data_IF_368681970832
#
_entry.id   IF_368681970832
#
_cell.length_a   1.000
_cell.length_b   1.000
_cell.length_c   1.000
_cell.angle_alpha   90.00
_cell.angle_beta   90.00
_cell.angle_gamma   90.00
#
_symmetry.space_group_name_H-M   'P 1'
#
loop_
_entity.id
_entity.type
_entity.pdbx_description
1 polymer ?
#
# COMPACT_ATOMS: atom_id res chain seq x y z
N UNK A 1 -2.44 -12.86 16.99
CA UNK A 1 -1.23 -11.74 17.08
C UNK A 1 -0.75 -11.56 18.12
N UNK A 2 0.59 -10.81 18.20
CA UNK A 2 1.35 -10.48 19.03
C UNK A 2 1.81 -8.68 19.46
N UNK A 3 1.77 -8.29 20.27
CA UNK A 3 2.57 -6.83 20.36
C UNK A 3 4.02 -7.19 21.03
N UNK A 4 4.39 -6.57 20.53
CA UNK A 4 6.13 -6.28 20.45
C UNK A 4 6.50 -4.77 20.39
N UNK A 5 7.18 -4.39 22.20
CA UNK A 5 7.26 -3.02 22.48
C UNK A 5 8.51 -2.79 21.07
N UNK A 6 8.30 -1.10 20.83
CA UNK A 6 9.64 -0.60 19.86
C UNK A 6 10.08 0.29 20.77
N UNK A 7 10.54 1.60 19.86
CA UNK A 7 11.21 2.72 20.44
C UNK A 7 10.04 3.18 20.87
N UNK A 8 10.31 4.37 22.00
CA UNK A 8 9.55 4.90 23.19
C UNK A 8 8.37 5.17 23.27
N UNK A 9 7.60 4.79 24.36
CA UNK A 9 6.30 4.40 24.24
C UNK A 9 5.98 5.76 25.36
N UNK A 10 4.39 6.44 24.52
CA UNK A 10 3.90 7.42 25.27
C UNK A 10 2.83 6.83 26.59
N UNK A 11 2.08 6.94 27.51
CA UNK A 11 1.45 7.11 28.34
C UNK A 11 0.51 6.51 27.45
N UNK A 12 -0.83 7.68 26.27
CA UNK A 12 -1.46 7.26 25.64
C UNK A 12 -1.28 5.89 24.80
N UNK A 13 -0.08 5.85 24.30
CA UNK A 13 0.12 4.44 23.27
C UNK A 13 0.29 3.42 24.26
N UNK A 14 0.82 3.53 25.54
CA UNK A 14 0.16 2.13 26.55
C UNK A 14 -0.69 1.78 26.74
N UNK A 15 -1.88 2.52 27.04
CA UNK A 15 -3.45 2.65 27.37
C UNK A 15 -4.06 2.06 26.23
N UNK A 16 -3.85 2.69 24.33
CA UNK A 16 -4.20 2.29 23.60
C UNK A 16 -4.05 0.96 23.18
N UNK A 17 -2.39 0.38 23.41
CA UNK A 17 -1.88 -0.96 23.31
C UNK A 17 -2.37 -2.18 23.88
N UNK A 18 -2.59 -1.45 25.20
CA UNK A 18 -3.79 -2.06 26.31
C UNK A 18 -5.13 -2.67 25.36
N UNK A 19 -5.70 -1.58 25.33
CA UNK A 19 -7.09 -1.69 25.21
C UNK A 19 -7.20 -1.89 23.69
N UNK A 20 -6.64 -1.99 22.55
CA UNK A 20 -6.37 -2.47 21.37
C UNK A 20 -6.38 -4.43 21.80
N UNK A 21 -5.44 -4.58 22.59
CA UNK A 21 -5.15 -6.12 23.21
C UNK A 21 -6.04 -6.57 23.77
N UNK A 22 -6.90 -5.73 24.55
CA UNK A 22 -8.30 -6.33 25.19
C UNK A 22 -9.07 -6.23 24.33
N UNK A 23 -9.18 -5.73 23.66
CA UNK A 23 -10.35 -5.59 22.41
C UNK A 23 -9.98 -6.82 21.45
N UNK A 24 -8.79 -7.02 21.00
CA UNK A 24 -8.72 -8.62 20.15
C UNK A 24 -9.31 -9.83 21.12
N UNK A 25 -8.86 -9.66 22.60
CA UNK A 25 -9.55 -10.85 23.54
C UNK A 25 -10.74 -11.08 23.58
N UNK A 26 -11.67 -10.04 23.41
CA UNK A 26 -12.89 -10.45 23.31
C UNK A 26 -13.24 -10.14 22.39
N UNK A 27 -12.95 -10.50 21.38
CA UNK A 27 -13.69 -10.93 19.92
C UNK A 27 -13.18 -12.39 19.51
N UNK A 28 -12.32 -12.73 20.40
CA UNK A 28 -12.12 -14.64 20.53
C UNK A 28 -10.26 -15.00 19.66
N UNK A 29 -10.29 -13.49 19.78
CA UNK A 29 -8.95 -13.47 18.64
C UNK A 29 -7.42 -14.11 20.10
N UNK A 30 -6.53 -14.58 19.20
CA UNK A 30 -5.16 -15.26 20.17
C UNK A 30 -4.38 -14.00 20.33
N UNK A 31 -4.44 -13.79 21.74
CA UNK A 31 -3.07 -12.49 21.37
C UNK A 31 -1.61 -13.56 22.27
N UNK A 32 -1.02 -13.31 21.56
CA UNK A 32 0.64 -14.55 22.21
C UNK A 32 1.31 -13.85 22.60
N UNK A 33 2.36 -14.38 23.65
CA UNK A 33 3.37 -13.68 24.42
C UNK A 33 4.28 -13.19 23.73
N UNK A 34 4.91 -14.00 22.23
CA UNK A 34 5.66 -13.65 21.44
C UNK A 34 5.53 -14.21 20.30
N UNK A 35 6.44 -13.75 19.24
CA UNK A 35 6.02 -13.95 17.74
C UNK A 35 6.51 -15.21 17.43
N UNK A 36 5.82 -16.38 16.26
CA UNK A 36 5.88 -17.27 16.20
C UNK A 36 5.05 -17.57 15.04
N UNK A 37 5.00 -18.65 14.24
CA UNK A 37 4.85 -19.44 12.76
C UNK A 37 3.24 -18.81 12.68
N UNK A 38 2.12 -18.88 13.38
CA UNK A 38 0.90 -18.70 13.87
C UNK A 38 0.83 -17.11 13.96
N UNK A 39 1.68 -16.63 13.64
CA UNK A 39 1.62 -14.84 14.18
C UNK A 39 1.15 -14.29 12.76
N UNK A 40 0.16 -13.32 12.73
CA UNK A 40 -0.37 -13.33 11.20
C UNK A 40 -0.25 -11.98 11.04
N UNK A 41 -0.35 -10.94 12.76
CA UNK A 41 -0.17 -9.57 13.20
C UNK A 41 1.42 -9.43 14.32
N UNK A 42 1.83 -8.38 14.15
CA UNK A 42 2.48 -7.84 14.84
C UNK A 42 2.11 -6.18 15.06
N UNK A 43 1.68 -6.30 16.49
CA UNK A 43 1.74 -4.10 16.63
C UNK A 43 3.00 -4.72 17.62
N UNK A 44 3.76 -2.80 16.86
CA UNK A 44 4.85 -2.00 17.68
C UNK A 44 4.53 -0.66 17.21
N UNK A 45 5.52 -0.03 18.16
CA UNK A 45 5.46 1.30 18.64
C UNK A 45 7.00 1.98 17.88
N UNK A 46 6.59 3.41 17.63
CA UNK A 46 7.53 4.33 17.21
C UNK A 46 7.44 5.60 17.37
N UNK A 47 8.01 6.73 17.58
CA UNK A 47 8.55 7.80 18.17
C UNK A 47 7.71 8.91 16.93
N UNK A 48 6.72 9.58 17.11
CA UNK A 48 6.90 10.67 15.64
C UNK A 48 7.16 11.55 15.59
N UNK A 49 7.70 11.75 14.00
CA UNK A 49 8.36 12.88 13.53
C UNK A 49 10.11 12.43 13.93
N UNK A 50 10.71 10.84 13.96
CA UNK A 50 11.63 10.62 14.81
C UNK A 50 12.21 9.61 14.10
N UNK A 51 12.97 8.77 13.30
CA UNK A 51 13.23 7.82 12.22
C UNK A 51 13.85 6.98 13.08
N UNK A 52 13.73 5.60 13.29
CA UNK A 52 14.26 4.55 13.79
C UNK A 52 15.33 3.97 12.67
N UNK A 53 16.11 3.25 13.53
CA UNK A 53 17.20 2.55 12.82
C UNK A 53 16.35 0.97 12.14
N UNK A 54 17.09 1.06 10.56
CA UNK A 54 16.64 0.09 9.94
C UNK A 54 16.74 -1.73 10.85
N UNK A 55 17.86 -1.33 11.43
CA UNK A 55 17.96 -2.74 12.40
C UNK A 55 16.55 -2.72 13.56
N UNK A 56 15.87 -1.97 13.90
CA UNK A 56 14.64 -1.87 14.74
C UNK A 56 13.35 -1.94 14.10
N UNK A 57 13.18 -1.38 12.66
CA UNK A 57 11.80 -2.20 12.03
C UNK A 57 11.29 -3.41 12.16
N UNK A 58 10.30 -3.95 12.84
CA UNK A 58 9.83 -5.15 12.68
C UNK A 58 9.14 -5.52 11.54
N UNK A 59 9.09 -4.53 10.57
CA UNK A 59 8.84 -4.50 9.36
C UNK A 59 10.05 -5.45 8.30
N UNK A 60 10.99 -4.71 8.90
CA UNK A 60 12.38 -5.20 7.99
C UNK A 60 13.11 -6.54 8.48
N UNK A 61 12.71 -6.73 9.73
CA UNK A 61 13.63 -7.45 11.12
C UNK A 61 12.87 -9.00 11.35
N UNK A 62 11.56 -8.98 11.47
CA UNK A 62 10.56 -9.48 12.45
C UNK A 62 10.79 -11.36 12.00
N UNK A 63 10.93 -11.29 10.91
CA UNK A 63 11.10 -12.61 10.06
C UNK A 63 12.46 -13.38 10.68
N UNK A 64 13.38 -12.55 10.47
CA UNK A 64 14.55 -12.97 10.94
C UNK A 64 14.95 -12.92 12.16
N UNK A 65 14.42 -11.84 12.71
CA UNK A 65 14.63 -11.37 14.40
C UNK A 65 14.05 -13.19 15.29
N UNK A 66 12.96 -13.16 14.79
CA UNK A 66 12.06 -14.33 15.48
C UNK A 66 11.94 -15.51 14.79
N UNK A 67 13.10 -15.58 13.52
CA UNK A 67 12.91 -17.26 12.80
C UNK A 67 11.87 -17.64 11.85
N UNK A 68 10.89 -16.62 11.42
CA UNK A 68 9.27 -16.82 10.93
C UNK A 68 10.15 -17.52 9.35
N UNK A 69 8.87 -18.83 9.06
CA UNK A 69 9.27 -18.72 7.86
C UNK A 69 8.39 -18.10 6.90
N UNK A 70 7.47 -17.02 7.44
CA UNK A 70 6.87 -15.82 6.66
C UNK A 70 6.61 -14.83 7.12
N UNK A 71 6.95 -13.51 6.54
CA UNK A 71 6.96 -12.44 7.58
C UNK A 71 5.27 -11.90 7.69
N UNK A 72 4.89 -12.04 9.26
CA UNK A 72 3.21 -11.60 9.33
C UNK A 72 3.29 -9.83 9.23
N UNK A 73 2.24 -9.81 8.76
CA UNK A 73 2.07 -8.31 8.96
C UNK A 73 2.36 -7.14 10.31
N UNK A 74 2.81 -6.13 9.83
CA UNK A 74 3.33 -5.35 10.85
C UNK A 74 2.43 -4.20 10.80
N UNK A 75 2.13 -3.73 11.69
CA UNK A 75 1.75 -2.69 12.53
C UNK A 75 2.59 -1.71 13.31
N UNK A 76 2.77 -0.55 12.75
CA UNK A 76 3.44 0.53 13.70
C UNK A 76 2.28 1.41 14.64
N UNK A 77 2.28 1.38 15.73
CA UNK A 77 1.51 2.43 16.28
C UNK A 77 2.02 3.74 16.53
N UNK A 78 2.03 4.96 16.48
CA UNK A 78 2.42 6.02 16.61
C UNK A 78 1.48 7.10 17.30
N UNK A 79 2.08 7.82 18.02
CA UNK A 79 1.33 9.02 18.87
C UNK A 79 1.97 10.47 18.94
N UNK A 80 1.05 11.38 18.18
CA UNK A 80 1.13 12.56 18.06
C UNK A 80 0.12 13.65 18.98
N UNK A 81 0.69 14.57 19.49
CA UNK A 81 0.00 15.94 20.50
C UNK A 81 -0.84 16.37 19.64
N UNK A 82 -2.37 16.96 19.82
CA UNK A 82 -2.92 17.44 18.37
C UNK A 82 -1.84 18.93 17.94
N UNK A 83 -1.24 19.62 18.90
CA UNK A 83 -0.28 20.77 18.36
C UNK A 83 0.54 20.17 17.58
N UNK A 84 1.44 18.97 18.26
CA UNK A 84 2.99 18.25 16.99
C UNK A 84 1.84 17.80 15.40
N UNK A 85 0.34 17.35 15.37
CA UNK A 85 -0.24 17.13 14.01
C UNK A 85 -0.40 18.11 13.65
N UNK A 86 -0.76 19.10 14.04
CA UNK A 86 -1.59 20.05 13.29
C UNK A 86 -0.39 21.22 12.89
N UNK A 87 0.42 21.26 13.29
CA UNK A 87 1.87 21.94 13.37
C UNK A 87 2.66 21.53 11.88
N UNK A 88 2.75 19.92 11.94
CA UNK A 88 3.17 19.21 10.65
C UNK A 88 2.09 19.38 9.46
N UNK A 89 0.64 19.45 9.54
CA UNK A 89 0.13 19.46 8.34
C UNK A 89 -0.17 21.16 7.87
N UNK A 90 0.24 22.28 8.95
CA UNK A 90 0.06 23.45 8.23
C UNK A 90 1.53 23.44 7.91
N UNK A 91 2.63 23.26 8.13
CA UNK A 91 3.67 22.88 7.44
C UNK A 91 4.06 22.45 5.96
N UNK A 92 3.04 21.22 5.59
CA UNK A 92 2.64 20.91 4.44
C UNK A 92 1.81 21.16 3.52
N UNK A 93 1.10 22.03 4.16
CA UNK A 93 0.41 22.87 3.75
C UNK A 93 0.37 24.15 2.36
N UNK A 94 1.26 24.89 3.62
CA UNK A 94 1.97 26.21 3.70
C UNK A 94 3.41 25.88 2.23
N UNK A 95 3.79 24.79 2.85
CA UNK A 95 5.26 24.14 1.43
C UNK A 95 4.39 23.56 0.16
N UNK A 96 3.26 22.72 0.30
CA UNK A 96 2.67 22.49 -1.39
C UNK A 96 1.92 23.50 -1.86
N UNK A 97 1.74 24.78 -1.05
CA UNK A 97 0.97 25.82 -1.43
C UNK A 97 1.95 26.65 -2.67
N UNK A 98 3.40 26.86 -2.49
CA UNK A 98 3.97 27.28 -3.32
C UNK A 98 4.39 26.39 -4.66
N UNK A 99 4.27 28.22 -5.29
CA UNK A 99 4.10 27.75 -7.28
C UNK A 99 5.49 26.33 -7.26
N UNK A 100 6.41 27.04 -6.83
CA UNK A 100 7.76 25.94 -6.81
C UNK A 100 7.94 25.29 -5.16
N UNK A 101 7.64 23.96 -5.67
CA UNK A 101 8.56 23.35 -4.18
C UNK A 101 9.85 23.24 -3.78
N UNK A 102 10.01 24.01 -2.49
CA UNK A 102 11.35 24.53 -1.97
C UNK A 102 11.83 23.03 -1.22
N UNK A 103 12.53 21.89 -1.65
CA UNK A 103 12.75 20.76 -1.42
C UNK A 103 13.58 21.03 0.14
N UNK A 104 14.05 21.73 0.59
CA UNK A 104 14.56 22.24 2.22
C UNK A 104 13.13 22.08 2.99
N UNK A 105 11.97 22.57 2.28
CA UNK A 105 10.69 22.57 3.27
C UNK A 105 10.36 21.07 3.65
N UNK A 106 11.11 20.06 2.85
CA UNK A 106 10.30 18.66 2.75
C UNK A 106 11.85 17.63 3.00
N UNK A 107 12.70 18.37 4.12
CA UNK A 107 13.97 18.00 4.37
C UNK A 107 13.44 17.23 6.10
N UNK A 108 13.10 16.44 6.18
CA UNK A 108 13.00 15.45 7.43
C UNK A 108 13.75 14.53 7.57
N UNK A 109 14.34 14.39 9.20
CA UNK A 109 15.08 13.40 9.66
C UNK A 109 14.94 11.52 9.07
N UNK A 110 15.59 11.32 8.82
CA UNK A 110 15.67 10.10 8.78
C UNK A 110 15.24 9.56 7.16
N UNK A 111 14.88 10.78 5.98
CA UNK A 111 14.56 10.70 4.20
C UNK A 111 15.54 10.39 4.05
N UNK A 112 15.45 10.45 2.14
CA UNK A 112 16.92 10.39 1.58
C UNK A 112 16.61 11.76 1.02
N UNK A 113 17.68 11.86 0.65
CA UNK A 113 17.66 13.78 -0.38
C UNK A 113 17.03 13.97 -1.12
N UNK A 114 16.38 12.81 -2.07
CA UNK A 114 15.44 12.78 -2.85
C UNK A 114 13.74 12.74 -2.89
N UNK A 115 13.58 12.52 -1.33
CA UNK A 115 12.26 11.83 -0.90
C UNK A 115 11.81 13.14 -1.16
N UNK A 116 11.95 14.50 -1.02
CA UNK A 116 10.98 15.65 -1.28
C UNK A 116 9.71 14.91 -2.27
N UNK A 117 10.61 14.46 -3.65
CA UNK A 117 9.85 14.51 -4.38
C UNK A 117 8.61 13.92 -4.27
N UNK A 118 8.66 12.60 -3.75
CA UNK A 118 7.90 11.98 -2.75
C UNK A 118 6.50 12.57 -2.06
N UNK A 119 7.11 13.45 -1.36
CA UNK A 119 6.04 14.05 -0.13
C UNK A 119 5.79 15.19 -1.14
N UNK A 120 5.81 16.03 -2.24
CA UNK A 120 5.42 16.65 -2.83
C UNK A 120 4.07 16.23 -3.79
N UNK A 121 4.27 15.38 -4.62
CA UNK A 121 3.89 14.38 -5.96
C UNK A 121 2.48 14.07 -4.82
N UNK A 122 2.82 13.25 -3.81
CA UNK A 122 1.30 12.64 -2.85
C UNK A 122 0.78 13.93 -2.34
N UNK A 123 1.33 14.61 -1.75
CA UNK A 123 0.81 16.26 -1.08
C UNK A 123 0.25 16.89 -2.17
N UNK A 124 0.29 17.09 -3.34
CA UNK A 124 -0.27 17.65 -4.43
C UNK A 124 -1.40 17.10 -4.88
N UNK A 125 -1.74 15.53 -4.52
CA UNK A 125 -2.34 14.76 -5.06
C UNK A 125 -3.69 14.43 -4.16
N UNK A 126 -3.04 14.05 -2.92
CA UNK A 126 -4.09 13.66 -1.64
C UNK A 126 -3.61 14.77 -0.50
N UNK A 127 -3.09 15.69 -0.15
CA UNK A 127 -3.33 17.16 0.46
C UNK A 127 -1.72 16.64 1.36
N UNK A 128 -1.86 17.65 2.29
CA UNK A 128 -0.63 17.69 4.06
C UNK A 128 -0.86 16.33 4.33
N UNK A 129 -1.62 15.86 4.55
CA UNK A 129 -1.71 14.43 5.20
C UNK A 129 -0.58 13.40 4.33
N UNK A 130 -1.00 13.54 3.13
CA UNK A 130 -0.18 12.68 2.70
C UNK A 130 1.20 12.38 2.12
N UNK A 131 1.80 13.50 2.33
CA UNK A 131 2.85 13.99 2.89
C UNK A 131 3.31 13.41 4.21
N UNK A 132 2.53 13.82 4.99
CA UNK A 132 2.62 13.44 6.45
C UNK A 132 2.99 12.12 6.93
N UNK A 133 2.09 11.08 6.10
CA UNK A 133 1.97 9.61 5.68
C UNK A 133 3.08 9.21 5.52
N UNK A 134 3.73 9.62 4.06
CA UNK A 134 5.00 9.17 3.63
C UNK A 134 6.11 9.47 4.52
N UNK A 135 6.40 10.70 5.25
CA UNK A 135 7.14 10.75 6.08
C UNK A 135 7.52 10.09 7.22
N UNK A 136 6.05 9.78 8.15
CA UNK A 136 5.96 8.81 9.11
C UNK A 136 6.38 7.42 8.77
N UNK A 137 5.72 6.84 7.42
CA UNK A 137 6.20 5.58 6.54
C UNK A 137 7.59 5.07 6.67
N UNK A 138 8.31 6.65 6.24
CA UNK A 138 9.84 6.44 6.11
C UNK A 138 10.52 6.35 7.42
N UNK A 139 10.01 7.34 8.34
CA UNK A 139 10.43 7.22 9.75
C UNK A 139 10.50 5.98 10.33
N UNK A 140 9.06 5.46 10.83
CA UNK A 140 9.00 4.10 11.18
C UNK A 140 9.44 2.82 10.61
N UNK A 141 10.07 3.03 9.26
CA UNK A 141 10.69 2.15 8.03
C UNK A 141 9.33 1.11 8.38
N UNK A 142 7.85 1.55 8.07
CA UNK A 142 7.10 0.89 8.28
C UNK A 142 6.09 1.23 7.25
N UNK A 143 5.14 0.57 6.21
CA UNK A 143 4.22 0.53 5.37
C UNK A 143 2.57 0.45 6.33
N UNK A 144 2.50 0.04 7.05
CA UNK A 144 0.95 0.48 7.90
C UNK A 144 1.58 0.60 9.07
N UNK A 145 0.47 2.18 9.80
CA UNK A 145 0.44 2.82 10.71
C UNK A 145 -0.72 2.65 11.28
N UNK A 146 -1.07 3.30 12.48
CA UNK A 146 -1.85 3.78 13.27
C UNK A 146 -1.44 4.80 13.72
N UNK A 147 -1.40 6.34 13.38
CA UNK A 147 -1.62 7.22 14.12
C UNK A 147 -2.58 7.75 14.98
N UNK A 148 -2.15 7.79 16.07
CA UNK A 148 -2.95 7.94 17.18
C UNK A 148 -3.00 10.01 17.64
N UNK A 149 -3.97 10.65 17.41
CA UNK A 149 -3.86 11.95 17.52
C UNK A 149 -4.70 12.45 18.67
N UNK A 150 -3.78 12.55 19.83
CA UNK A 150 -4.51 13.43 21.01
C UNK A 150 -3.93 14.05 22.48
N UNK A 151 -4.33 14.80 23.03
CA UNK A 151 -3.17 14.49 24.32
C UNK A 151 -3.04 13.76 25.16
N UNK A 152 -4.66 13.72 26.45
CA UNK A 152 -4.39 12.77 27.40
C UNK A 152 -5.08 11.85 26.90
N UNK A 153 -6.04 11.83 25.80
CA UNK A 153 -6.61 10.58 25.15
C UNK A 153 -6.68 10.73 23.34
N UNK A 154 -6.93 9.15 22.99
CA UNK A 154 -6.73 9.56 21.53
C UNK A 154 -8.72 10.38 21.09
N UNK A 155 -8.68 11.29 20.11
CA UNK A 155 -9.51 12.12 19.74
C UNK A 155 -9.73 11.38 18.39
N UNK A 156 -8.41 10.90 17.42
CA UNK A 156 -8.36 10.57 16.28
C UNK A 156 -7.19 9.27 16.04
N UNK A 157 -7.62 8.16 14.99
CA UNK A 157 -6.82 7.43 14.69
C UNK A 157 -6.46 7.43 12.87
N UNK A 158 -5.83 7.72 12.15
CA UNK A 158 -5.30 7.52 11.01
C UNK A 158 -4.68 6.08 10.89
N UNK A 159 -5.41 5.35 9.96
CA UNK A 159 -4.74 4.03 9.24
C UNK A 159 -4.27 4.60 7.81
N UNK A 160 -2.89 4.46 7.83
CA UNK A 160 -1.97 4.75 6.95
C UNK A 160 -1.57 2.94 6.41
N UNK A 161 -1.45 3.09 5.17
CA UNK A 161 -0.73 2.13 4.53
C UNK A 161 -0.07 2.60 2.95
N UNK A 162 0.53 1.92 2.27
CA UNK A 162 0.90 2.49 0.59
C UNK A 162 0.20 2.80 0.02
N UNK A 163 -0.80 2.43 0.01
CA UNK A 163 -2.11 3.05 -0.96
C UNK A 163 -2.07 3.98 -1.56
N UNK A 164 -1.71 4.88 -0.33
CA UNK A 164 -2.14 6.30 -0.45
C UNK A 164 -3.75 6.82 0.18
N UNK A 165 -4.67 5.87 1.36
CA UNK A 165 -5.51 6.20 1.84
C UNK A 165 -5.22 6.66 3.33
N UNK A 166 -6.13 7.71 3.68
CA UNK A 166 -6.26 8.11 5.12
C UNK A 166 -7.03 7.80 6.23
N UNK A 167 -8.03 6.44 6.04
CA UNK A 167 -9.25 6.55 6.87
C UNK A 167 -9.17 6.92 7.67
N UNK A 168 -9.82 7.72 8.70
CA UNK A 168 -9.56 8.73 9.97
C UNK A 168 -11.08 8.12 10.85
N UNK A 169 -10.66 7.67 11.41
CA UNK A 169 -11.48 7.11 13.13
C UNK A 169 -11.70 7.90 14.45
N UNK A 170 -12.74 8.53 14.04
CA UNK A 170 -12.78 9.34 15.18
C UNK A 170 -13.19 8.43 16.79
N UNK A 171 -12.85 9.43 17.62
CA UNK A 171 -13.20 8.74 18.91
C UNK A 171 -14.41 9.29 19.67
N UNK A 172 -15.19 9.20 19.04
CA UNK A 172 -16.65 9.81 19.75
C UNK A 172 -17.03 9.14 20.39
N UNK A 173 -16.97 7.50 20.35
CA UNK A 173 -17.68 6.45 21.33
C UNK A 173 -16.22 5.56 21.39
N UNK A 174 -15.86 5.39 22.66
CA UNK A 174 -14.37 4.83 23.21
C UNK A 174 -14.30 3.38 22.40
N UNK A 175 -15.74 2.84 22.69
CA UNK A 175 -15.55 1.22 22.22
C UNK A 175 -15.82 0.93 21.03
N UNK A 176 -16.71 1.79 20.29
CA UNK A 176 -17.39 1.64 18.96
C UNK A 176 -15.14 2.01 17.79
N UNK A 177 -14.59 3.17 18.75
CA UNK A 177 -13.64 3.09 18.23
C UNK A 177 -12.71 2.12 17.67
N UNK A 178 -11.81 1.58 19.53
CA UNK A 178 -11.55 0.50 19.08
C UNK A 178 -11.83 -0.91 18.43
N UNK A 179 -13.36 -1.16 18.42
CA UNK A 179 -13.48 -2.47 17.19
C UNK A 179 -13.72 -1.87 16.22
N UNK A 180 -13.82 -0.33 15.73
CA UNK A 180 -13.58 -0.09 14.38
C UNK A 180 -11.93 -0.41 14.06
N UNK A 181 -11.00 -0.18 14.67
CA UNK A 181 -9.63 -0.28 14.93
C UNK A 181 -9.21 -1.72 14.56
N UNK A 182 -9.61 -2.86 15.56
CA UNK A 182 -9.86 -4.11 15.77
C UNK A 182 -10.13 -4.61 14.18
N UNK A 183 -11.41 -4.24 13.83
CA UNK A 183 -11.88 -4.61 12.12
C UNK A 183 -10.92 -4.76 11.83
N UNK A 184 -10.26 -3.39 11.27
CA UNK A 184 -9.51 -3.00 10.16
C UNK A 184 -8.08 -3.69 10.48
N UNK A 185 -7.70 -4.08 11.68
CA UNK A 185 -6.11 -4.81 11.29
C UNK A 185 -6.70 -5.94 11.41
N UNK A 186 -7.59 -6.46 11.38
CA UNK A 186 -8.17 -8.16 11.19
C UNK A 186 -8.27 -8.58 9.58
N UNK A 187 -8.84 -7.39 8.85
CA UNK A 187 -9.30 -6.82 7.47
C UNK A 187 -7.95 -7.23 6.94
N UNK A 188 -7.36 -6.49 7.34
CA UNK A 188 -5.81 -6.16 6.53
C UNK A 188 -5.06 -7.54 6.77
N UNK A 189 -5.21 -8.26 7.89
CA UNK A 189 -4.39 -10.10 7.66
C UNK A 189 -5.21 -10.88 7.22
N UNK A 190 -6.78 -10.70 7.16
CA UNK A 190 -7.78 -11.97 6.62
C UNK A 190 -7.70 -11.75 5.09
N UNK A 191 -6.82 -10.52 3.79
CA UNK A 191 -7.24 -10.76 2.55
C UNK A 191 -5.95 -11.67 1.93
N UNK A 192 -6.33 -12.00 1.08
CA UNK A 192 -5.37 -13.18 0.18
C UNK A 192 -4.85 -11.97 -1.47
N UNK A 193 -3.83 -12.24 -1.93
CA UNK A 193 -3.60 -11.38 -3.16
C UNK A 193 -4.24 -12.40 -4.03
N UNK A 194 -5.04 -11.90 -5.04
CA UNK A 194 -6.11 -12.77 -6.28
C UNK A 194 -4.56 -12.92 -7.43
N UNK A 195 -3.86 -13.51 -7.27
CA UNK A 195 -2.67 -13.71 -8.44
C UNK A 195 -2.39 -14.87 -8.74
N UNK A 196 -3.27 -15.50 -8.84
CA UNK A 196 -3.25 -17.37 -9.11
C UNK A 196 -4.12 -17.50 -10.70
N UNK A 197 -3.73 -16.24 -11.54
CA UNK A 197 -4.23 -16.95 -12.90
C UNK A 197 -4.17 -17.91 -13.40
N UNK A 198 -5.09 -18.23 -14.23
CA UNK A 198 -4.74 -20.09 -15.45
C UNK A 198 -5.12 -19.50 -16.52
N UNK A 199 -4.60 -19.80 -17.88
CA UNK A 199 -4.60 -20.49 -18.82
C UNK A 199 -5.71 -20.66 -19.28
N UNK A 200 -6.60 -20.70 -20.28
CA UNK A 200 -7.86 -21.44 -20.55
C UNK A 200 -8.30 -20.81 -22.13
N UNK A 201 -7.84 -22.13 -22.46
CA UNK A 201 -8.04 -22.13 -24.14
C UNK A 201 -6.47 -21.64 -25.00
N UNK A 202 -6.89 -22.51 -26.38
CA UNK A 202 -5.93 -22.15 -27.39
C UNK A 202 -5.22 -20.62 -27.32
N UNK A 203 -3.77 -20.21 -27.21
CA UNK A 203 -3.05 -18.81 -27.72
C UNK A 203 -4.24 -18.25 -28.88
N UNK A 204 -3.94 -16.89 -28.75
CA UNK A 204 -4.57 -16.38 -29.71
C UNK A 204 -3.87 -16.17 -30.83
N UNK A 205 -4.03 -16.11 -32.58
CA UNK A 205 -3.53 -16.10 -33.07
C UNK A 205 -3.13 -14.75 -33.47
N UNK A 206 -1.37 -14.89 -33.46
CA UNK A 206 -0.69 -13.45 -33.67
C UNK A 206 -1.22 -12.43 -34.97
N UNK A 207 -1.51 -13.16 -35.93
CA UNK A 207 -1.91 -13.12 -37.15
C UNK A 207 -3.61 -12.01 -36.56
N UNK A 208 -4.29 -12.12 -35.64
CA UNK A 208 -5.91 -12.23 -35.30
C UNK A 208 -5.66 -10.69 -34.63
N UNK A 209 -4.26 -11.02 -33.53
CA UNK A 209 -4.45 -9.83 -32.78
C UNK A 209 -4.24 -8.80 -33.32
N UNK A 210 -3.55 -8.87 -34.44
CA UNK A 210 -2.87 -7.46 -35.56
C UNK A 210 -4.01 -6.95 -35.78
N UNK A 211 -5.36 -7.51 -36.39
CA UNK A 211 -6.26 -7.17 -37.15
C UNK A 211 -6.95 -6.62 -35.84
N UNK A 212 -7.01 -6.26 -34.70
CA UNK A 212 -7.48 -5.96 -33.35
C UNK A 212 -7.63 -4.37 -33.00
N UNK A 213 -8.53 -3.58 -33.01
CA UNK A 213 -8.04 -2.00 -32.84
C UNK A 213 -8.05 -1.77 -31.61
N UNK A 214 -8.55 -2.87 -30.07
CA UNK A 214 -8.34 -3.08 -29.07
C UNK A 214 -6.94 -2.69 -28.50
N UNK A 215 -5.83 -3.33 -29.06
CA UNK A 215 -4.48 -2.95 -28.32
C UNK A 215 -4.06 -2.19 -28.39
N UNK A 216 -4.12 -1.13 -29.98
CA UNK A 216 -3.69 0.40 -29.94
C UNK A 216 -4.95 1.19 -29.44
N UNK A 217 -5.83 1.07 -29.36
CA UNK A 217 -6.93 2.03 -28.81
C UNK A 217 -6.34 2.05 -27.17
N UNK A 218 -5.60 0.90 -26.47
CA UNK A 218 -5.91 1.06 -25.13
C UNK A 218 -4.13 1.57 -25.58
N UNK A 219 -3.09 1.42 -26.09
CA UNK A 219 -2.09 2.72 -25.61
C UNK A 219 -2.36 3.99 -25.84
N UNK A 220 -2.65 4.34 -26.97
CA UNK A 220 -3.57 5.83 -27.07
C UNK A 220 -4.37 6.32 -25.94
N UNK A 221 -5.29 5.23 -25.18
CA UNK A 221 -6.04 5.85 -23.93
C UNK A 221 -4.89 5.92 -22.89
N UNK A 222 -3.88 5.74 -22.83
CA UNK A 222 -2.63 5.56 -21.73
C UNK A 222 -2.20 6.66 -22.03
N UNK A 223 -1.51 7.15 -23.46
CA UNK A 223 -1.08 8.17 -23.26
C UNK A 223 -1.82 9.72 -23.20
N UNK A 224 -3.19 9.58 -23.73
CA UNK A 224 -4.37 10.99 -23.12
C UNK A 224 -4.44 10.95 -21.64
N UNK A 225 -4.53 9.60 -21.37
CA UNK A 225 -4.85 10.23 -19.69
C UNK A 225 -3.31 10.56 -18.92
N UNK A 226 -1.73 10.17 -19.27
CA UNK A 226 -0.55 10.64 -19.17
C UNK A 226 -0.64 12.42 -19.19
N UNK A 227 -1.24 12.30 -20.44
CA UNK A 227 -1.21 14.34 -20.80
C UNK A 227 -1.88 15.05 -19.94
N UNK A 228 -2.98 14.46 -19.02
CA UNK A 228 -3.87 15.25 -18.11
C UNK A 228 -3.33 14.50 -16.64
N UNK A 229 -2.18 13.74 -16.47
CA UNK A 229 -1.76 13.66 -15.07
C UNK A 229 -2.50 12.61 -14.63
N UNK A 230 -3.23 11.53 -15.36
CA UNK A 230 -4.05 10.81 -14.44
C UNK A 230 -3.52 9.84 -13.74
N UNK A 231 -2.56 8.86 -14.18
CA UNK A 231 -1.45 8.00 -13.21
C UNK A 231 -0.47 9.02 -12.29
N UNK A 232 -0.12 8.13 -10.90
CA UNK A 232 0.68 8.62 -10.43
C UNK A 232 2.05 7.85 -10.62
N UNK A 233 2.46 8.53 -9.86
CA UNK A 233 4.24 7.66 -9.82
C UNK A 233 4.32 6.77 -8.95
N UNK A 234 4.80 5.50 -9.65
CA UNK A 234 5.33 4.78 -8.36
C UNK A 234 6.43 5.04 -7.51
N UNK A 235 5.42 5.26 -6.00
CA UNK A 235 6.30 5.10 -4.92
C UNK A 235 6.95 4.26 -4.22
N UNK A 236 8.45 4.04 -4.34
CA UNK A 236 9.24 2.98 -4.08
C UNK A 236 9.74 3.75 -2.63
N UNK A 237 9.81 2.73 -1.48
CA UNK A 237 10.17 2.71 -0.18
C UNK A 237 12.32 3.30 -0.31
N UNK A 238 12.80 3.11 -1.40
CA UNK A 238 13.76 3.23 -1.72
C UNK A 238 14.18 4.73 -1.83
N UNK A 239 13.16 5.48 -2.31
CA UNK A 239 13.00 6.62 -2.94
C UNK A 239 13.05 7.68 -2.05
N UNK A 240 12.41 7.34 -0.50
CA UNK A 240 12.08 7.59 0.45
C UNK A 240 13.13 7.91 1.56
N UNK A 241 13.84 6.33 1.47
CA UNK A 241 14.89 6.20 2.76
C UNK A 241 16.00 4.99 2.07
N UNK A 242 16.86 5.46 2.36
CA UNK A 242 18.26 4.45 2.06
C UNK A 242 18.51 3.15 2.55
N UNK A 243 18.22 1.84 2.71
CA UNK A 243 17.66 0.97 3.17
C UNK A 243 18.78 -0.26 2.49
N UNK A 244 20.05 -0.68 3.22
CA UNK A 244 20.67 -1.50 2.42
C UNK A 244 19.67 -3.10 1.86
N UNK A 245 18.88 -3.23 2.38
CA UNK A 245 18.19 -4.69 2.20
C UNK A 245 16.31 -4.11 1.76
N UNK A 246 16.01 -3.81 1.96
CA UNK A 246 14.81 -3.60 0.89
C UNK A 246 14.49 -5.02 0.77
N UNK A 247 13.31 -5.48 1.58
CA UNK A 247 13.12 -7.05 1.91
C UNK A 247 12.07 -7.28 1.11
N UNK A 248 12.18 -8.28 0.28
CA UNK A 248 11.05 -9.20 -0.40
C UNK A 248 9.40 -8.25 -0.43
N UNK A 249 9.19 -8.68 0.94
CA UNK A 249 7.43 -7.72 1.38
C UNK A 249 7.39 -6.48 1.00
N UNK A 250 8.38 -6.08 0.34
CA UNK A 250 8.44 -4.01 -0.12
C UNK A 250 8.36 -4.32 -1.23
N UNK A 251 8.62 -4.86 -2.09
CA UNK A 251 8.48 -4.80 -3.62
C UNK A 251 7.27 -5.66 -4.15
N UNK A 252 6.53 -6.58 -3.67
CA UNK A 252 5.21 -6.95 -3.98
C UNK A 252 4.41 -5.90 -3.61
N UNK A 253 4.10 -4.40 -2.71
CA UNK A 253 3.09 -3.99 -3.01
C UNK A 253 3.15 -3.06 -3.51
N UNK A 254 3.15 -2.82 -4.53
CA UNK A 254 2.79 -1.54 -5.50
C UNK A 254 2.49 -1.83 -6.92
N UNK A 255 1.90 -1.70 -7.55
CA UNK A 255 1.54 -1.11 -8.98
C UNK A 255 -0.25 -0.58 -9.07
N UNK A 256 0.51 0.32 -9.88
CA UNK A 256 -0.45 1.33 -10.42
C UNK A 256 -1.66 1.32 -10.40
N UNK A 257 -2.49 0.75 -9.90
CA UNK A 257 -4.21 0.31 -10.41
C UNK A 257 -4.10 -0.34 -11.90
N UNK A 258 -5.57 -0.43 -12.65
CA UNK A 258 -5.18 -1.36 -13.18
C UNK A 258 -6.38 -0.40 -14.62
N UNK A 259 -6.00 -0.34 -15.67
CA UNK A 259 -7.08 0.15 -16.48
C UNK A 259 -7.48 -1.02 -17.72
N UNK A 260 -8.60 -1.17 -17.79
CA UNK A 260 -9.00 -1.97 -18.98
C UNK A 260 -10.40 -1.47 -19.86
N UNK A 261 -10.10 -2.72 -21.34
CA UNK A 261 -11.67 -2.02 -21.96
C UNK A 261 -12.20 -3.88 -22.60
N UNK A 262 -13.26 -3.73 -22.94
CA UNK A 262 -13.80 -5.48 -23.68
C UNK A 262 -13.36 -5.10 -25.47
N UNK A 263 -12.69 -6.29 -25.50
CA UNK A 263 -12.54 -6.34 -26.90
C UNK A 263 -14.14 -7.45 -27.83
N UNK A 264 -14.55 -6.83 -28.44
CA UNK A 264 -15.61 -7.68 -28.60
C UNK A 264 -15.77 -8.73 -29.59
N UNK A 265 -14.68 -8.88 -30.50
CA UNK A 265 -14.08 -10.07 -31.25
C UNK A 265 -13.71 -10.96 -30.45
N UNK A 266 -12.72 -10.76 -29.53
CA UNK A 266 -12.44 -11.87 -28.95
C UNK A 266 -13.54 -12.04 -27.74
N UNK A 267 -14.57 -11.24 -27.42
CA UNK A 267 -15.36 -11.73 -25.89
C UNK A 267 -14.36 -11.67 -24.71
N UNK A 268 -13.98 -10.72 -24.70
CA UNK A 268 -12.78 -10.59 -23.33
C UNK A 268 -12.51 -9.71 -23.00
N UNK A 269 -12.11 -9.21 -22.04
CA UNK A 269 -11.31 -7.91 -21.46
C UNK A 269 -9.92 -8.03 -21.73
N UNK A 270 -9.46 -6.76 -21.93
CA UNK A 270 -8.10 -6.52 -22.22
C UNK A 270 -7.75 -5.44 -21.21
N UNK A 271 -6.64 -5.65 -20.79
CA UNK A 271 -6.22 -5.18 -19.24
C UNK A 271 -4.70 -5.03 -18.76
N UNK A 272 -4.40 -3.94 -18.74
CA UNK A 272 -3.08 -3.59 -18.62
C UNK A 272 -2.38 -5.57 -17.29
N UNK A 273 -1.43 -5.63 -17.95
CA UNK A 273 -0.49 -6.64 -16.75
C UNK A 273 -0.05 -6.14 -15.24
N UNK A 274 0.08 -7.03 -14.79
CA UNK A 274 0.33 -6.84 -13.01
C UNK A 274 2.00 -6.03 -13.30
N UNK A 275 1.98 -5.02 -12.72
CA UNK A 275 3.13 -4.84 -11.87
C UNK A 275 4.45 -4.67 -11.46
N UNK A 276 4.20 -6.46 -10.42
CA UNK A 276 4.94 -7.58 -10.25
C UNK A 276 5.83 -8.00 -10.62
N UNK A 277 5.35 -8.60 -11.88
CA UNK A 277 6.16 -9.38 -12.99
C UNK A 277 7.52 -8.49 -12.95
N UNK A 278 7.00 -6.84 -13.79
CA UNK A 278 8.10 -5.91 -13.82
C UNK A 278 7.44 -4.61 -13.89
N UNK A 279 8.23 -3.57 -13.83
CA UNK A 279 7.77 -2.57 -13.93
C UNK A 279 6.97 -1.84 -15.13
N UNK A 280 5.73 -1.45 -15.45
CA UNK A 280 4.73 -0.87 -16.36
C UNK A 280 4.79 0.64 -16.08
N UNK A 281 5.70 0.87 -17.43
CA UNK A 281 4.71 2.28 -17.37
C UNK A 281 3.39 2.85 -17.96
N UNK A 282 2.32 3.10 -16.97
CA UNK A 282 1.05 3.23 -17.71
C UNK A 282 1.12 4.41 -18.43
N UNK A 283 1.89 5.58 -18.06
CA UNK A 283 2.10 6.55 -19.30
C UNK A 283 2.07 5.93 -20.69
N UNK A 284 2.58 5.30 -21.12
CA UNK A 284 3.45 4.60 -21.89
C UNK A 284 3.17 3.15 -22.65
N UNK A 285 2.15 2.40 -22.10
CA UNK A 285 1.31 0.51 -22.47
C UNK A 285 2.01 0.20 -24.07
N UNK A 286 2.67 -0.36 -24.19
CA UNK A 286 2.75 -1.24 -25.38
C UNK A 286 1.94 -2.46 -25.38
N UNK A 287 1.92 -2.87 -26.81
CA UNK A 287 0.61 -4.35 -26.69
C UNK A 287 1.27 -5.29 -25.45
N UNK A 288 2.87 -5.50 -24.94
CA UNK A 288 3.42 -6.60 -24.45
C UNK A 288 2.95 -6.18 -23.04
N UNK A 289 2.27 -5.00 -22.37
CA UNK A 289 1.52 -4.35 -20.89
C UNK A 289 0.16 -4.92 -21.57
N UNK A 290 -0.28 -5.80 -21.92
CA UNK A 290 -1.84 -5.89 -21.97
C UNK A 290 -2.00 -7.76 -22.23
N UNK A 291 -2.45 -8.02 -20.98
CA UNK A 291 -3.20 -9.26 -20.85
C UNK A 291 -4.95 -9.78 -21.17
N UNK A 292 -4.98 -10.83 -22.22
CA UNK A 292 -6.51 -10.94 -22.74
C UNK A 292 -6.96 -11.81 -21.36
N UNK A 293 -7.82 -11.20 -20.53
CA UNK A 293 -8.85 -11.84 -19.42
C UNK A 293 -10.09 -12.66 -20.20
N UNK A 294 -10.73 -13.80 -20.23
CA UNK A 294 -11.34 -14.42 -20.47
C UNK A 294 -12.78 -14.87 -19.61
N UNK A 295 -12.51 -14.94 -18.46
CA UNK A 295 -13.36 -15.14 -17.39
C UNK A 295 -11.96 -14.85 -15.79
N UNK A 296 -13.12 -15.57 -14.50
CA UNK A 296 -12.77 -15.38 -13.59
C UNK A 296 -12.64 -16.78 -12.57
N UNK A 297 -11.47 -17.01 -12.39
CA UNK A 297 -11.71 -18.69 -11.24
C UNK A 297 -12.99 -18.84 -10.72
N UNK A 298 -13.39 -19.99 -10.51
CA UNK A 298 -14.65 -20.30 -9.32
C UNK A 298 -14.33 -19.87 -7.98
N UNK A 299 -13.08 -19.90 -7.59
CA UNK A 299 -12.59 -19.41 -6.53
C UNK A 299 -12.15 -18.51 -6.12
N UNK A 300 -12.41 -17.77 -7.14
CA UNK A 300 -11.95 -16.13 -7.11
C UNK A 300 -10.61 -16.09 -6.65
N UNK A 301 -9.40 -16.66 -6.71
CA UNK A 301 -7.88 -16.37 -6.52
C UNK A 301 -7.44 -15.87 -7.48
N UNK A 302 -8.44 -16.16 -8.85
CA UNK A 302 -7.54 -15.65 -9.84
C UNK A 302 -8.64 -15.16 -11.25
N UNK A 303 -7.61 -14.77 -12.32
CA UNK A 303 -8.64 -14.89 -13.83
C UNK A 303 -8.00 -16.13 -14.69
N UNK A 304 -8.58 -16.34 -15.36
CA UNK A 304 -8.42 -17.00 -16.62
C UNK A 304 -8.28 -16.05 -17.91
N UNK A 305 -6.79 -16.59 -18.11
CA UNK A 305 -6.95 -15.69 -19.36
C UNK A 305 -6.26 -16.28 -20.82
N UNK A 306 -6.11 -15.97 -21.95
CA UNK A 306 -5.97 -16.31 -23.03
C UNK A 306 -4.54 -15.61 -23.03
N UNK A 307 -3.43 -16.13 -23.80
CA UNK A 307 -1.60 -15.65 -24.04
C UNK A 307 -2.33 -15.36 -26.02
N UNK A 308 -1.10 -14.62 -26.19
CA UNK A 308 -0.93 -13.89 -27.40
C UNK A 308 0.12 -14.67 -28.52
N UNK A 309 -0.28 -15.24 -29.37
CA UNK A 309 1.50 -15.94 -29.73
C UNK A 309 2.11 -15.09 -30.36
N UNK A 310 3.48 -15.19 -30.01
CA UNK A 310 5.10 -14.53 -30.03
C UNK A 310 5.00 -13.41 -29.08
N UNK A 311 3.84 -13.03 -28.02
CA UNK A 311 3.91 -12.71 -27.18
C UNK A 311 4.50 -12.29 -25.75
N UNK A 312 5.09 -11.52 -25.09
CA UNK A 312 5.40 -12.40 -23.48
C UNK A 312 4.50 -12.66 -22.92
N UNK A 313 3.39 -12.24 -22.69
CA UNK A 313 2.14 -12.55 -22.02
C UNK A 313 2.25 -13.17 -20.52
N UNK A 314 3.06 -11.63 -19.51
CA UNK A 314 3.30 -11.20 -18.83
C UNK A 314 1.38 -11.70 -17.67
N UNK A 315 1.40 -11.98 -16.47
CA UNK A 315 0.06 -12.31 -16.65
C UNK A 315 -0.59 -10.44 -15.85
N UNK A 316 -2.12 -11.03 -15.76
CA UNK A 316 -3.01 -9.55 -15.65
C UNK A 316 -2.86 -9.24 -14.17
N UNK A 317 -3.00 -7.85 -14.38
CA UNK A 317 -3.32 -7.29 -12.75
C UNK A 317 -4.41 -8.21 -11.97
N UNK A 318 -4.04 -8.04 -10.88
CA UNK A 318 -5.63 -8.52 -9.97
C UNK A 318 -6.95 -8.10 -10.09
N UNK A 319 -6.29 -6.60 -10.42
CA UNK A 319 -7.66 -5.81 -10.60
C UNK A 319 -8.23 -6.55 -11.60
N UNK A 320 -7.58 -7.06 -12.55
CA UNK A 320 -8.63 -7.48 -13.77
C UNK A 320 -9.59 -8.60 -13.79
N UNK A 321 -9.59 -9.14 -11.95
CA UNK A 321 -10.86 -10.10 -11.24
C UNK A 321 -11.38 -8.91 -10.74
N UNK A 322 -11.67 -8.09 -10.52
CA UNK A 322 -12.51 -7.30 -10.11
C UNK A 322 -13.05 -6.69 -11.11
N UNK A 323 -12.75 -6.36 -12.00
CA UNK A 323 -13.22 -5.70 -13.25
C UNK A 323 -14.01 -6.79 -14.29
N UNK A 324 -13.44 -7.95 -14.57
CA UNK A 324 -14.36 -8.85 -15.41
C UNK A 324 -16.13 -9.03 -14.13
N UNK A 325 -15.79 -8.87 -12.63
CA UNK A 325 -16.79 -9.52 -12.22
C UNK A 325 -18.10 -7.92 -11.91
N UNK A 326 -18.21 -7.21 -12.42
CA UNK A 326 -18.71 -5.96 -12.30
C UNK A 326 -19.77 -5.90 -13.61
#
# INVERSE_FOLDING_TARGET
>A
MVFVPGRPTTALLEEVAERLLDRFRRRGDVVQPAPDEETDLILTTAPFGEPIGWRESLLLTARRRFRLLRTPTVITLIHATKRRFRRLLDHFRAALARPEPDPADFAFPGLAPEAWRVLVEQGQRGGPILSLERMVQAQAKCLRILLFVGDDRPEAAYAFDLVGAYPCCRATEPDAFYDNLVLRMVTAVSVEEVTQHMLQGPPIPLALWRTLSTPAAMAEAARQLSRRNFFTEMVRIADLVHVPAVSDAVAEQYSEGCFATWDPRLGALVATVTGSARPVDKRQITEDDLAVIVGVRPDRKGAFYRPVEGKRNDPPSSEAVEMFAM
#
